data_IF_759198113261
#
_entry.id   IF_759198113261
#
_cell.length_a   1.000
_cell.length_b   1.000
_cell.length_c   1.000
_cell.angle_alpha   90.00
_cell.angle_beta   90.00
_cell.angle_gamma   90.00
#
_symmetry.space_group_name_H-M   'P 1'
#
loop_
_entity.id
_entity.type
_entity.pdbx_description
1 polymer ?
#
# COMPACT_ATOMS: atom_id res chain seq x y z
N UNK A 1 -17.81 21.79 -10.93
CA UNK A 1 -18.28 20.47 -10.21
C UNK A 1 -16.90 19.75 -9.61
N UNK A 2 -16.20 20.08 -8.96
CA UNK A 2 -15.14 18.99 -8.56
C UNK A 2 -15.60 17.38 -7.86
N UNK A 3 -15.06 16.45 -8.11
CA UNK A 3 -15.83 15.51 -7.49
C UNK A 3 -14.87 15.34 -6.05
N UNK A 4 -16.50 15.56 -4.89
CA UNK A 4 -15.85 15.61 -3.63
C UNK A 4 -14.93 14.61 -2.94
N UNK A 5 -14.14 14.67 -2.35
CA UNK A 5 -13.14 13.59 -1.75
C UNK A 5 -13.64 11.82 -1.75
N UNK A 6 -13.23 11.87 -2.56
CA UNK A 6 -13.84 9.59 -2.54
C UNK A 6 -13.53 9.91 -1.02
N UNK A 7 -14.74 9.48 -0.39
CA UNK A 7 -14.59 8.46 0.98
C UNK A 7 -14.04 7.53 1.14
N UNK A 8 -12.92 7.50 1.53
CA UNK A 8 -11.66 6.67 1.40
C UNK A 8 -12.48 5.69 2.76
N UNK A 9 -12.95 4.09 2.55
CA UNK A 9 -13.49 3.60 3.16
C UNK A 9 -12.25 2.22 3.78
N UNK A 10 -11.55 2.98 4.80
CA UNK A 10 -11.01 2.49 5.45
C UNK A 10 -10.60 0.51 6.20
N UNK A 11 -12.52 0.91 6.09
CA UNK A 11 -12.45 -1.04 6.96
C UNK A 11 -12.71 -1.88 5.98
N UNK A 12 -12.84 -1.42 4.60
CA UNK A 12 -13.06 -2.14 3.25
C UNK A 12 -11.19 -2.30 2.45
N UNK A 13 -11.01 -1.48 3.11
CA UNK A 13 -9.19 -1.50 3.19
C UNK A 13 -8.81 -2.94 4.01
N UNK A 14 -8.63 -2.08 5.26
CA UNK A 14 -8.40 -3.27 6.23
C UNK A 14 -8.70 -4.97 5.45
N UNK A 15 -10.17 -5.27 5.64
CA UNK A 15 -10.28 -6.36 4.82
C UNK A 15 -9.75 -6.89 3.39
N UNK A 16 -9.18 -6.25 2.53
CA UNK A 16 -9.02 -6.54 1.12
C UNK A 16 -7.41 -7.00 1.35
N UNK A 17 -7.13 -6.20 2.12
CA UNK A 17 -5.27 -5.96 2.57
C UNK A 17 -4.92 -7.33 3.40
N UNK A 18 -5.88 -7.47 4.30
CA UNK A 18 -5.84 -8.67 5.42
C UNK A 18 -6.29 -10.19 4.43
N UNK A 19 -6.79 -10.25 3.55
CA UNK A 19 -7.25 -11.07 2.68
C UNK A 19 -6.05 -11.71 1.90
N UNK A 20 -5.65 -10.57 1.06
CA UNK A 20 -4.38 -10.76 0.22
C UNK A 20 -2.98 -11.17 0.84
N UNK A 21 -3.09 -10.72 2.29
CA UNK A 21 -1.88 -11.32 3.06
C UNK A 21 -1.94 -12.33 3.50
N UNK A 22 -3.24 -13.51 4.44
CA UNK A 22 -3.82 -14.73 4.23
C UNK A 22 -3.30 -15.44 3.13
N UNK A 23 -3.33 -15.08 2.05
CA UNK A 23 -2.82 -16.29 0.71
C UNK A 23 -1.11 -16.14 0.54
N UNK A 24 -0.49 -15.01 1.07
CA UNK A 24 0.70 -14.71 1.02
C UNK A 24 1.22 -15.08 2.16
N UNK A 25 0.64 -15.19 3.17
CA UNK A 25 1.81 -15.64 4.73
C UNK A 25 0.52 -16.60 5.78
N UNK A 26 0.81 -17.74 5.45
CA UNK A 26 -0.14 -18.89 6.08
C UNK A 26 0.47 -18.93 7.09
N UNK A 27 1.92 -18.94 7.50
CA UNK A 27 2.40 -18.46 8.93
C UNK A 27 2.13 -18.23 10.20
N UNK A 28 0.79 -17.38 9.37
CA UNK A 28 0.43 -16.43 10.49
C UNK A 28 -1.11 -16.65 10.91
N UNK A 29 -1.58 -16.43 12.26
CA UNK A 29 -2.79 -16.39 12.22
C UNK A 29 -3.68 -14.57 11.92
N UNK A 30 -4.71 -14.81 11.26
CA UNK A 30 -5.41 -13.26 10.44
C UNK A 30 -5.93 -12.61 11.67
N UNK A 31 -5.75 -12.53 12.83
CA UNK A 31 -5.73 -11.82 13.88
C UNK A 31 -3.98 -10.99 14.10
N UNK A 32 -3.56 -11.66 13.51
CA UNK A 32 -1.86 -10.74 13.57
C UNK A 32 -1.65 -9.69 12.10
N UNK A 33 -2.24 -10.40 10.98
CA UNK A 33 -2.26 -10.20 10.02
C UNK A 33 -3.05 -8.51 9.63
N UNK A 34 -4.67 -8.90 10.55
CA UNK A 34 -5.34 -7.38 10.52
C UNK A 34 -4.54 -6.39 11.15
N UNK A 35 -4.33 -6.84 12.56
CA UNK A 35 -3.35 -5.70 13.10
C UNK A 35 -2.30 -4.96 12.34
N UNK A 36 -1.20 -5.73 12.35
CA UNK A 36 -0.10 -5.48 11.03
C UNK A 36 -0.78 -4.14 9.94
N UNK A 37 -2.24 -4.50 9.38
CA UNK A 37 -2.67 -4.04 8.87
C UNK A 37 -3.04 -2.60 8.83
N UNK A 38 -3.92 -2.82 10.17
CA UNK A 38 -4.19 -1.33 10.59
C UNK A 38 -3.50 -1.06 11.23
N UNK A 39 -2.17 -1.07 11.84
CA UNK A 39 -1.22 -0.42 12.73
C UNK A 39 -0.41 0.56 11.38
N UNK A 40 -0.24 -0.32 9.83
CA UNK A 40 0.12 0.59 8.59
C UNK A 40 -0.36 1.86 7.99
N UNK A 41 -1.91 1.38 7.77
CA UNK A 41 -2.65 2.09 7.59
C UNK A 41 -3.16 3.95 8.51
N UNK A 42 -2.99 3.21 10.03
CA UNK A 42 -2.96 4.48 10.84
C UNK A 42 -1.88 5.26 10.57
N UNK A 43 -0.35 4.97 10.26
CA UNK A 43 0.74 5.11 9.92
C UNK A 43 0.46 6.09 8.63
N UNK A 44 -0.37 5.74 7.78
CA UNK A 44 -0.52 5.91 6.27
C UNK A 44 -1.73 7.07 5.82
N UNK A 45 -2.76 7.34 6.99
CA UNK A 45 -4.17 7.87 6.82
C UNK A 45 -3.38 9.46 6.50
N UNK A 46 -2.61 9.56 7.59
CA UNK A 46 -2.15 11.16 7.25
C UNK A 46 -1.08 11.90 6.45
N UNK A 47 -0.86 10.70 5.65
CA UNK A 47 -0.04 11.17 4.51
C UNK A 47 -0.93 11.26 3.52
N UNK A 48 -0.27 12.71 2.15
CA UNK A 48 -1.43 12.93 0.91
C UNK A 48 -0.89 12.22 0.04
N UNK A 49 -1.69 11.77 -0.45
CA UNK A 49 -1.92 11.31 -1.78
C UNK A 49 -0.52 11.62 -2.80
N UNK A 50 -0.12 12.82 -2.66
CA UNK A 50 1.19 13.47 -3.19
C UNK A 50 2.29 12.40 -2.60
N UNK A 51 2.28 12.22 -1.69
CA UNK A 51 3.89 12.10 -0.84
C UNK A 51 3.76 10.69 -1.36
N UNK A 52 2.72 9.52 -1.51
CA UNK A 52 2.31 8.16 -1.96
C UNK A 52 2.56 8.07 -3.59
N UNK A 53 2.01 9.77 -4.39
CA UNK A 53 3.12 9.48 -5.94
C UNK A 53 3.79 9.64 -5.73
N UNK A 54 4.57 10.26 -5.12
CA UNK A 54 6.19 10.89 -4.90
C UNK A 54 6.75 9.29 -4.44
N UNK A 55 6.70 8.65 -3.72
CA UNK A 55 7.40 7.66 -3.40
C UNK A 55 7.24 5.98 -4.43
N UNK A 56 6.12 5.83 -5.01
CA UNK A 56 5.92 5.42 -6.10
C UNK A 56 6.53 5.50 -7.43
N UNK A 57 6.13 6.89 -7.49
CA UNK A 57 7.19 7.17 -8.77
C UNK A 57 8.84 6.78 -8.97
N UNK A 58 9.23 7.37 -7.60
CA UNK A 58 10.86 7.01 -7.57
C UNK A 58 11.41 5.85 -7.91
N UNK A 59 10.53 4.90 -7.14
CA UNK A 59 10.57 3.47 -7.05
C UNK A 59 10.48 3.17 -8.21
N UNK A 60 9.52 3.34 -8.78
CA UNK A 60 9.67 2.69 -10.48
C UNK A 60 10.38 3.47 -11.27
N UNK A 61 10.86 4.98 -11.45
CA UNK A 61 12.15 5.03 -11.73
C UNK A 61 13.11 4.34 -11.76
N UNK A 62 13.46 4.31 -10.27
CA UNK A 62 14.88 3.68 -9.89
C UNK A 62 14.70 2.10 -10.26
N UNK A 63 13.94 1.04 -10.68
CA UNK A 63 13.38 -0.05 -10.78
C UNK A 63 13.86 0.00 -12.32
N UNK A 64 13.23 0.94 -13.33
CA UNK A 64 13.71 1.11 -14.63
C UNK A 64 15.02 1.25 -15.17
N UNK A 65 15.66 1.97 -14.38
CA UNK A 65 17.50 2.44 -14.71
C UNK A 65 18.20 1.17 -14.09
N UNK A 66 17.79 0.46 -13.25
CA UNK A 66 18.51 -0.30 -12.23
C UNK A 66 18.47 -1.37 -13.50
N UNK A 67 17.22 -1.41 -14.65
CA UNK A 67 17.21 -3.16 -15.37
C UNK A 67 17.87 -2.36 -17.10
N UNK A 68 17.81 -1.17 -16.93
CA UNK A 68 18.59 -0.72 -18.35
C UNK A 68 19.81 -0.85 -17.91
N UNK A 69 20.64 -0.43 -16.79
CA UNK A 69 21.69 -0.78 -16.30
C UNK A 69 22.25 -1.87 -16.37
N UNK A 70 21.22 -3.37 -16.69
CA UNK A 70 21.68 -4.72 -16.31
C UNK A 70 21.93 -4.98 -17.75
N UNK A 71 21.11 -4.62 -18.67
CA UNK A 71 21.10 -5.28 -20.30
C UNK A 71 22.11 -4.41 -21.12
N UNK A 72 22.83 -3.75 -20.75
CA UNK A 72 24.32 -3.00 -20.75
C UNK A 72 25.27 -4.36 -20.57
#
# INVERSE_FOLDING_TARGET
MMPGPTDVDYDQIVRDSTDQLRTKRTDRPEAELRAAVEEELATRRDATVQDYLLVLTVRAARKRLRAERKAD
#
